data_IF_042111030821
#
_entry.id   IF_042111030821
#
_cell.length_a   1.000
_cell.length_b   1.000
_cell.length_c   1.000
_cell.angle_alpha   90.00
_cell.angle_beta   90.00
_cell.angle_gamma   90.00
#
_symmetry.space_group_name_H-M   'P 1'
#
loop_
_entity.id
_entity.type
_entity.pdbx_description
1 polymer ?
#
# COMPACT_ATOMS: atom_id res chain seq x y z
N UNK A 1 -22.21 13.93 -11.88
CA UNK A 1 -21.30 12.38 -11.22
C UNK A 1 -20.25 12.63 -13.06
N UNK A 2 -18.89 12.70 -12.79
CA UNK A 2 -18.75 12.29 -13.89
C UNK A 2 -18.88 10.68 -14.27
N UNK A 3 -19.34 10.70 -15.33
CA UNK A 3 -18.86 8.40 -16.17
C UNK A 3 -17.42 8.88 -16.40
N UNK A 4 -16.87 7.71 -15.88
CA UNK A 4 -15.49 7.16 -16.77
C UNK A 4 -16.24 6.49 -18.20
N UNK A 5 -15.59 6.79 -19.12
CA UNK A 5 -15.79 6.02 -20.35
C UNK A 5 -15.26 4.81 -20.27
N UNK A 6 -16.02 3.87 -19.57
CA UNK A 6 -14.72 2.05 -19.59
C UNK A 6 -14.95 1.51 -21.34
N UNK A 7 -13.63 0.87 -21.58
CA UNK A 7 -13.12 0.15 -22.94
C UNK A 7 -13.77 -0.95 -23.10
N UNK A 8 -14.11 -1.41 -24.58
CA UNK A 8 -14.71 -2.36 -24.42
C UNK A 8 -13.73 -3.75 -24.43
N UNK A 9 -14.08 -4.38 -23.26
CA UNK A 9 -12.95 -5.06 -22.48
C UNK A 9 -14.07 -6.86 -22.90
N UNK A 10 -12.79 -7.71 -23.80
CA UNK A 10 -13.29 -8.99 -23.59
C UNK A 10 -12.31 -10.27 -22.56
N UNK A 11 -11.62 -9.78 -21.93
CA UNK A 11 -11.30 -10.45 -20.82
C UNK A 11 -11.47 -9.71 -19.73
N UNK A 12 -11.18 -10.75 -18.19
CA UNK A 12 -11.09 -10.52 -17.63
C UNK A 12 -9.60 -9.67 -16.67
N UNK A 13 -9.59 -8.92 -15.83
CA UNK A 13 -8.75 -8.49 -15.27
C UNK A 13 -7.53 -9.38 -15.18
N UNK A 14 -7.31 -10.48 -14.41
CA UNK A 14 -6.33 -11.53 -14.18
C UNK A 14 -6.15 -12.55 -15.62
N UNK A 15 -6.87 -12.54 -16.62
CA UNK A 15 -6.37 -12.66 -17.88
C UNK A 15 -5.77 -12.02 -18.64
N UNK A 16 -6.32 -10.73 -18.49
CA UNK A 16 -5.45 -9.66 -19.26
C UNK A 16 -3.64 -8.95 -18.18
N UNK A 17 -3.74 -9.03 -16.79
CA UNK A 17 -2.51 -9.38 -16.90
C UNK A 17 -1.63 -10.61 -17.08
N UNK A 18 -1.77 -11.84 -16.64
CA UNK A 18 -1.08 -12.70 -16.99
C UNK A 18 -1.08 -13.19 -18.49
N UNK A 19 -1.69 -12.54 -19.62
CA UNK A 19 -1.46 -12.49 -20.56
C UNK A 19 -0.68 -11.41 -21.49
N UNK A 20 0.17 -10.31 -20.84
CA UNK A 20 0.73 -9.10 -20.85
C UNK A 20 1.85 -9.92 -20.00
N UNK A 21 2.07 -10.74 -19.31
CA UNK A 21 3.23 -11.21 -18.54
C UNK A 21 3.68 -11.87 -19.61
N UNK A 22 2.57 -12.84 -20.43
CA UNK A 22 3.04 -13.65 -21.09
C UNK A 22 3.73 -12.62 -22.68
N UNK A 23 3.50 -11.33 -22.78
CA UNK A 23 3.82 -10.84 -23.60
C UNK A 23 2.82 -11.31 -25.16
N UNK A 24 1.28 -11.43 -24.75
CA UNK A 24 0.62 -11.81 -25.97
C UNK A 24 -0.53 -10.73 -25.62
N UNK A 25 -1.28 -10.45 -27.22
CA UNK A 25 -1.87 -9.41 -27.10
C UNK A 25 -3.33 -9.67 -26.12
N UNK A 26 -3.38 -8.25 -26.08
CA UNK A 26 -4.31 -8.08 -24.98
C UNK A 26 -5.61 -7.36 -25.47
N UNK A 27 -6.99 -6.96 -24.30
CA UNK A 27 -7.82 -6.24 -25.25
C UNK A 27 -7.59 -4.77 -24.78
N UNK A 28 -6.96 -5.21 -23.97
CA UNK A 28 -5.95 -3.47 -23.23
C UNK A 28 -5.50 -3.23 -22.40
N UNK A 29 -4.21 -2.38 -22.27
CA UNK A 29 -2.99 -2.35 -21.34
C UNK A 29 -3.93 -2.46 -20.41
N UNK A 30 -3.64 -3.35 -19.51
CA UNK A 30 -3.35 -3.79 -17.84
C UNK A 30 -3.33 -2.29 -16.83
N UNK A 31 -4.30 -1.85 -16.44
CA UNK A 31 -4.31 -0.81 -15.11
C UNK A 31 -4.14 -1.01 -13.68
N UNK A 32 -3.32 0.12 -12.94
CA UNK A 32 -2.86 -0.35 -11.88
C UNK A 32 -3.42 1.46 -10.92
N UNK A 33 -3.60 1.23 -9.71
CA UNK A 33 -3.72 2.60 -9.26
C UNK A 33 -3.14 2.72 -7.91
N UNK A 34 -2.16 3.97 -7.67
CA UNK A 34 -1.62 4.18 -6.91
C UNK A 34 -1.92 5.69 -6.87
N UNK A 35 -1.90 6.32 -5.40
CA UNK A 35 -2.62 7.75 -4.94
C UNK A 35 -2.12 8.33 -3.83
N UNK A 36 -2.05 9.24 -3.53
CA UNK A 36 -2.04 9.75 -2.22
C UNK A 36 -3.92 10.01 -1.25
N UNK A 37 -3.92 10.15 -0.48
CA UNK A 37 -5.04 10.16 0.54
C UNK A 37 -5.91 11.34 -0.43
N UNK A 38 -5.59 12.27 -0.47
CA UNK A 38 -5.97 13.53 -0.84
C UNK A 38 -7.05 13.36 -2.42
N UNK A 39 -6.00 12.56 -3.29
CA UNK A 39 -6.42 12.68 -4.42
C UNK A 39 -7.31 11.35 -4.40
N UNK A 40 -7.49 10.49 -3.47
CA UNK A 40 -8.13 9.17 -3.32
C UNK A 40 -9.76 9.35 -3.54
N UNK A 41 -9.80 10.59 -2.32
CA UNK A 41 -10.96 11.56 -1.66
C UNK A 41 -11.71 12.01 -2.66
N UNK A 42 -10.91 13.14 -3.31
CA UNK A 42 -11.45 13.69 -4.85
C UNK A 42 -12.07 13.22 -5.67
N UNK A 43 -11.56 11.66 -6.22
CA UNK A 43 -11.76 10.85 -7.13
C UNK A 43 -13.08 10.03 -6.24
N UNK A 44 -13.12 9.97 -5.11
CA UNK A 44 -14.66 9.14 -4.88
C UNK A 44 -15.69 10.40 -4.92
N UNK A 45 -15.40 11.37 -4.35
CA UNK A 45 -16.35 12.57 -4.43
C UNK A 45 -17.07 12.81 -5.77
N UNK A 46 -15.95 13.29 -6.62
CA UNK A 46 -16.36 13.21 -7.91
C UNK A 46 -17.00 11.93 -8.60
N UNK A 47 -16.89 10.72 -8.78
CA UNK A 47 -17.19 9.58 -9.24
C UNK A 47 -18.66 9.34 -8.15
N UNK A 48 -18.86 9.96 -7.02
CA UNK A 48 -19.63 9.30 -6.10
C UNK A 48 -19.95 8.26 -5.25
N UNK A 49 -18.56 8.09 -5.29
CA UNK A 49 -18.13 6.64 -4.36
C UNK A 49 -18.40 7.23 -2.83
N UNK A 50 -19.09 6.09 -1.96
CA UNK A 50 -19.28 6.45 -0.77
C UNK A 50 -18.24 6.06 0.41
N UNK A 51 -18.22 7.05 1.22
CA UNK A 51 -17.02 6.49 2.25
C UNK A 51 -15.69 6.22 2.19
N UNK A 52 -15.12 7.03 0.92
CA UNK A 52 -13.55 6.66 0.54
C UNK A 52 -13.64 5.10 -0.11
N UNK A 53 -14.73 4.25 -0.33
CA UNK A 53 -14.11 3.02 -0.63
C UNK A 53 -13.31 2.57 -1.77
N UNK A 54 -12.09 1.81 -1.24
CA UNK A 54 -11.22 1.54 -2.54
C UNK A 54 -11.66 0.77 -3.26
N UNK A 55 -12.09 -0.67 -2.77
CA UNK A 55 -12.70 -1.29 -3.45
C UNK A 55 -13.91 -0.91 -4.76
N UNK A 56 -14.78 0.28 -4.15
CA UNK A 56 -15.46 0.53 -5.45
C UNK A 56 -14.77 1.45 -6.30
N UNK A 57 -13.97 1.98 -5.95
CA UNK A 57 -13.34 3.25 -6.73
C UNK A 57 -12.06 2.25 -8.02
N UNK A 58 -12.02 1.42 -7.05
CA UNK A 58 -10.94 0.36 -8.43
C UNK A 58 -11.76 -0.41 -9.32
N UNK A 59 -12.75 -0.56 -8.95
CA UNK A 59 -13.76 -1.06 -10.62
C UNK A 59 -14.55 0.10 -11.00
N UNK A 60 -14.76 0.83 -10.24
CA UNK A 60 -15.03 2.50 -10.99
C UNK A 60 -13.96 3.00 -11.99
N UNK A 61 -12.73 2.37 -11.69
CA UNK A 61 -11.17 3.22 -12.53
C UNK A 61 -11.27 2.04 -13.68
N UNK A 62 -11.30 0.76 -14.01
CA UNK A 62 -11.73 -0.70 -14.12
C UNK A 62 -9.98 -0.79 -13.47
N UNK A 63 -9.55 -0.84 -12.40
CA UNK A 63 -7.78 -1.08 -11.90
C UNK A 63 -8.26 -2.81 -12.26
N UNK A 64 -7.46 -3.38 -12.91
CA UNK A 64 -6.87 -5.05 -13.20
C UNK A 64 -6.55 -5.27 -11.97
N UNK A 65 -5.88 -4.75 -10.99
CA UNK A 65 -5.07 -5.07 -9.78
C UNK A 65 -5.56 -5.28 -8.33
N UNK A 66 -5.24 -5.97 -7.49
CA UNK A 66 -5.73 -6.17 -5.95
C UNK A 66 -4.43 -6.26 -5.11
N UNK A 67 -4.34 -5.56 -4.42
CA UNK A 67 -2.91 -5.85 -3.21
C UNK A 67 -4.05 -6.63 -2.08
N UNK A 68 -3.26 -7.03 -1.42
CA UNK A 68 -3.86 -8.10 -0.54
C UNK A 68 -2.31 -8.20 0.41
N UNK A 69 -2.10 -8.00 1.82
CA UNK A 69 -1.22 -7.90 2.77
C UNK A 69 -2.00 -8.47 3.93
N UNK A 70 -1.58 -9.64 4.82
CA UNK A 70 -1.94 -9.87 6.02
C UNK A 70 -1.84 -8.60 6.96
N UNK A 71 -2.48 -8.99 7.79
CA UNK A 71 -2.73 -7.61 8.60
C UNK A 71 -2.14 -7.76 10.05
N UNK A 72 -0.95 -7.51 10.11
CA UNK A 72 -0.21 -6.87 11.73
C UNK A 72 -1.18 -7.40 13.07
N UNK A 73 -0.72 -8.38 13.76
CA UNK A 73 -1.68 -8.41 14.88
C UNK A 73 -1.21 -8.92 16.20
N UNK A 74 0.32 -8.67 15.67
CA UNK A 74 1.04 -8.79 17.08
C UNK A 74 1.34 -7.75 17.85
N UNK A 75 2.33 -7.78 18.87
CA UNK A 75 2.16 -6.63 20.23
C UNK A 75 2.66 -5.64 19.79
N UNK A 76 1.97 -4.47 20.12
CA UNK A 76 2.41 -2.93 19.74
C UNK A 76 4.60 -3.19 19.93
N UNK A 77 5.65 -2.77 19.05
CA UNK A 77 6.83 -3.27 19.29
C UNK A 77 7.20 -2.03 19.71
N UNK A 78 6.45 -0.27 18.98
CA UNK A 78 7.08 1.05 19.10
C UNK A 78 6.15 1.45 20.02
N UNK A 79 6.73 2.63 21.01
CA UNK A 79 5.33 3.19 21.82
C UNK A 79 5.03 4.40 21.11
N UNK A 80 3.78 4.96 20.86
CA UNK A 80 3.25 5.45 20.22
C UNK A 80 3.69 7.25 20.95
N UNK A 81 4.13 8.15 19.81
CA UNK A 81 4.57 10.33 20.25
C UNK A 81 3.79 10.56 19.60
N UNK A 82 3.19 11.19 20.51
CA UNK A 82 2.32 12.55 20.32
C UNK A 82 2.96 13.17 19.07
N UNK A 83 1.57 13.37 18.33
CA UNK A 83 1.76 14.26 16.87
C UNK A 83 2.49 13.60 16.11
N UNK A 84 2.77 11.88 16.23
CA UNK A 84 3.56 10.85 15.02
C UNK A 84 2.59 9.82 14.93
N UNK A 85 2.64 9.50 13.22
CA UNK A 85 2.43 8.48 13.21
C UNK A 85 3.66 7.15 13.02
N UNK A 86 3.30 5.76 13.47
CA UNK A 86 4.64 5.23 14.06
C UNK A 86 3.97 3.79 12.55
N UNK A 87 5.42 3.21 12.14
CA UNK A 87 4.91 2.13 11.02
C UNK A 87 5.16 0.76 12.14
N UNK A 88 4.07 -0.22 11.83
CA UNK A 88 4.27 -1.05 12.80
C UNK A 88 5.38 -2.34 12.65
N UNK A 89 5.95 -2.15 11.27
CA UNK A 89 6.68 -3.27 11.51
C UNK A 89 8.25 -2.98 11.16
N UNK A 90 8.19 -1.58 11.26
CA UNK A 90 10.11 -0.76 10.94
C UNK A 90 10.39 -0.06 11.77
N UNK A 91 9.29 0.60 12.56
CA UNK A 91 9.36 1.41 14.11
C UNK A 91 9.85 3.24 13.23
N UNK A 92 9.85 3.29 11.84
CA UNK A 92 9.80 4.84 11.55
C UNK A 92 8.79 5.24 11.77
N UNK A 93 8.77 7.03 12.29
CA UNK A 93 7.77 7.71 12.48
C UNK A 93 7.51 8.05 11.36
N UNK A 94 6.42 9.03 10.97
CA UNK A 94 5.50 10.13 10.37
C UNK A 94 4.94 11.01 11.00
N UNK A 95 4.65 12.46 10.41
CA UNK A 95 4.11 13.55 10.95
C UNK A 95 3.52 14.15 10.08
N UNK A 96 2.64 14.57 9.61
CA UNK A 96 1.67 15.39 9.14
C UNK A 96 2.05 16.90 8.97
N UNK A 97 2.25 17.04 7.38
CA UNK A 97 3.44 17.92 7.09
C UNK A 97 1.80 18.73 5.99
N UNK A 98 1.19 19.93 6.29
CA UNK A 98 0.02 20.75 5.93
C UNK A 98 1.07 21.46 4.42
N UNK A 99 -0.01 21.11 3.51
CA UNK A 99 0.18 22.12 2.20
C UNK A 99 -0.63 22.57 1.53
N UNK A 100 -1.11 23.48 0.14
CA UNK A 100 -1.53 23.94 -0.01
C UNK A 100 -2.78 23.16 -0.65
N UNK A 101 -2.21 21.89 -0.96
CA UNK A 101 -3.52 20.81 -1.54
C UNK A 101 -3.87 19.62 -0.54
N UNK A 102 -3.74 20.20 0.96
CA UNK A 102 -4.47 19.49 1.87
C UNK A 102 -3.28 18.82 2.71
N UNK A 103 -1.48 18.06 2.48
CA UNK A 103 -0.87 17.62 3.32
C UNK A 103 -0.68 16.61 2.87
N UNK A 104 0.61 15.69 3.65
CA UNK A 104 0.98 14.32 3.54
C UNK A 104 1.84 14.03 4.49
N UNK A 105 1.88 12.72 5.20
CA UNK A 105 2.87 12.11 5.94
C UNK A 105 4.17 12.58 6.27
N UNK A 106 4.99 12.89 6.28
CA UNK A 106 6.48 12.87 6.21
C UNK A 106 6.99 12.01 6.98
N UNK A 107 8.07 11.29 6.80
CA UNK A 107 9.34 11.11 7.60
C UNK A 107 9.82 12.12 8.88
N UNK A 108 9.96 11.40 9.99
CA UNK A 108 10.24 12.67 10.99
C UNK A 108 11.75 12.36 12.20
N UNK A 109 11.16 10.16 12.54
CA UNK A 109 11.98 10.25 13.31
C UNK A 109 12.42 8.75 12.75
N UNK A 110 13.61 8.11 13.16
CA UNK A 110 14.42 6.94 12.74
C UNK A 110 14.73 6.54 13.71
N UNK A 111 14.74 4.97 14.31
CA UNK A 111 14.81 4.78 15.52
C UNK A 111 16.17 3.90 15.44
N UNK A 112 16.68 3.76 14.11
CA UNK A 112 17.56 2.88 13.76
C UNK A 112 18.64 3.98 13.32
N UNK A 113 18.34 5.45 13.27
CA UNK A 113 19.91 6.50 13.16
C UNK A 113 20.92 6.58 14.03
N UNK A 114 21.99 6.02 13.47
CA UNK A 114 23.12 6.43 13.97
C UNK A 114 23.57 4.75 15.21
N UNK A 115 22.56 4.27 15.00
CA UNK A 115 22.57 2.97 15.63
C UNK A 115 23.95 1.87 15.47
N UNK A 116 24.38 1.14 16.39
CA UNK A 116 25.30 0.39 16.60
C UNK A 116 24.91 -1.00 15.90
N UNK A 117 26.18 -1.86 15.55
CA UNK A 117 25.43 -3.19 15.84
C UNK A 117 24.87 -3.91 16.54
N UNK A 118 25.14 -3.86 17.91
CA UNK A 118 24.48 -4.11 19.04
C UNK A 118 22.86 -3.75 19.38
N UNK A 119 22.58 -2.71 18.84
CA UNK A 119 21.36 -1.84 19.06
C UNK A 119 20.34 -2.75 17.50
N UNK A 120 21.23 -2.65 16.70
CA UNK A 120 20.73 -3.57 15.30
C UNK A 120 19.63 -4.64 15.78
N UNK A 121 20.72 -5.70 16.09
CA UNK A 121 20.90 -6.89 16.82
C UNK A 121 19.38 -7.14 17.63
N UNK A 122 19.36 -6.03 18.78
CA UNK A 122 18.43 -5.83 19.71
C UNK A 122 16.87 -5.02 19.70
N UNK A 123 16.85 -5.05 18.30
CA UNK A 123 15.83 -4.09 17.39
C UNK A 123 15.02 -5.05 17.45
N UNK A 124 13.70 -4.68 17.74
CA UNK A 124 12.54 -5.48 17.69
C UNK A 124 11.89 -5.79 16.30
N UNK A 125 12.30 -6.48 15.86
CA UNK A 125 10.95 -6.74 14.46
C UNK A 125 10.35 -7.90 14.98
N UNK A 126 8.93 -7.27 13.89
CA UNK A 126 7.75 -8.68 14.31
C UNK A 126 8.27 -9.86 13.80
N UNK A 127 7.61 -10.61 14.39
CA UNK A 127 7.68 -12.43 14.12
C UNK A 127 6.30 -12.57 12.96
N UNK A 128 6.65 -13.45 11.72
CA UNK A 128 6.17 -13.85 10.98
C UNK A 128 4.69 -14.50 11.90
N UNK A 129 4.86 -15.24 13.11
CA UNK A 129 3.87 -15.41 13.43
C UNK A 129 2.63 -14.25 14.12
N UNK A 130 2.95 -12.87 13.86
CA UNK A 130 1.87 -12.19 14.24
C UNK A 130 1.05 -11.62 13.16
N UNK A 131 1.22 -12.34 11.98
CA UNK A 131 0.31 -11.46 10.95
C UNK A 131 -0.99 -12.50 11.09
N UNK A 132 -2.29 -12.07 10.60
CA UNK A 132 -3.66 -12.77 10.16
C UNK A 132 -3.18 -13.15 8.26
N UNK A 133 -3.22 -14.59 8.18
CA UNK A 133 -2.73 -14.99 7.16
C UNK A 133 -3.84 -15.48 6.26
N UNK A 134 -4.88 -15.97 7.71
CA UNK A 134 -6.33 -16.50 6.90
C UNK A 134 -7.14 -15.47 6.71
N UNK A 135 -7.03 -14.46 6.93
CA UNK A 135 -8.39 -12.93 6.55
C UNK A 135 -7.56 -12.39 5.19
N UNK A 136 -6.10 -12.58 5.00
CA UNK A 136 -5.67 -12.28 3.52
C UNK A 136 -6.14 -13.77 2.61
N UNK A 137 -5.86 -15.02 2.79
CA UNK A 137 -6.12 -16.05 2.07
C UNK A 137 -8.05 -15.86 1.36
N UNK A 138 -8.55 -15.42 2.73
CA UNK A 138 -10.21 -15.02 2.20
C UNK A 138 -10.51 -14.13 1.57
N UNK A 139 -9.73 -12.71 1.80
CA UNK A 139 -9.57 -11.81 0.41
C UNK A 139 -8.80 -12.14 -0.79
N UNK A 140 -7.90 -13.05 -0.92
CA UNK A 140 -7.65 -13.32 -2.05
C UNK A 140 -8.60 -14.16 -2.99
N UNK A 141 -9.61 -15.08 -2.16
CA UNK A 141 -10.48 -15.82 -2.63
C UNK A 141 -11.56 -15.11 -3.33
N UNK A 142 -11.89 -14.11 -2.15
CA UNK A 142 -12.84 -13.12 -2.82
C UNK A 142 -12.45 -12.34 -3.98
N UNK A 143 -11.51 -11.91 -4.03
CA UNK A 143 -10.80 -10.81 -5.40
C UNK A 143 -10.30 -12.18 -6.37
N UNK A 144 -10.92 -13.17 -6.66
CA UNK A 144 -10.08 -14.21 -7.54
C UNK A 144 -10.01 -13.95 -8.85
N UNK A 145 -10.92 -12.72 -9.66
CA UNK A 145 -10.68 -12.56 -11.13
C UNK A 145 -10.12 -11.49 -11.16
N UNK A 146 -9.51 -10.48 -10.69
CA UNK A 146 -8.45 -9.81 -10.53
C UNK A 146 -7.17 -10.68 -10.56
N UNK A 147 -5.97 -9.69 -10.91
CA UNK A 147 -4.58 -10.17 -10.75
C UNK A 147 -4.41 -9.45 -9.18
N UNK A 148 -4.33 -10.75 -8.39
CA UNK A 148 -3.97 -10.38 -7.03
C UNK A 148 -2.52 -10.25 -6.61
N UNK A 149 -1.88 -9.52 -6.10
CA UNK A 149 -0.32 -9.68 -5.61
C UNK A 149 -1.05 -9.20 -3.98
N UNK A 150 0.68 -9.65 -3.62
CA UNK A 150 0.51 -9.59 -2.27
C UNK A 150 1.77 -8.79 -1.98
N UNK A 151 1.66 -7.85 -0.81
CA UNK A 151 2.74 -6.16 -0.83
C UNK A 151 2.16 -5.22 -1.68
N UNK A 152 2.82 -4.22 -1.79
CA UNK A 152 2.79 -2.74 -2.65
C UNK A 152 3.56 -2.55 -3.44
N UNK A 153 4.33 -2.18 -4.78
CA UNK A 153 5.51 -1.90 -5.60
C UNK A 153 5.63 -0.83 -4.40
N UNK A 154 7.33 -1.16 -4.20
CA UNK A 154 7.39 -0.04 -2.87
C UNK A 154 6.95 -0.13 -1.66
N UNK A 155 6.18 -0.64 -1.25
CA UNK A 155 5.89 -0.97 0.90
C UNK A 155 6.40 -2.02 0.84
N UNK A 156 6.97 -3.26 -0.07
CA UNK A 156 7.50 -4.65 0.86
C UNK A 156 8.34 -4.18 0.19
N UNK A 157 9.27 -3.34 0.06
CA UNK A 157 10.60 -3.11 -0.75
C UNK A 157 11.67 -3.18 0.95
N UNK A 158 12.05 -4.67 0.99
CA UNK A 158 13.17 -4.45 2.65
C UNK A 158 14.00 -3.19 2.66
N UNK A 159 14.46 -2.95 1.57
CA UNK A 159 15.63 -2.25 1.66
C UNK A 159 15.16 -0.64 1.87
N UNK A 160 14.36 -0.02 1.14
CA UNK A 160 13.91 0.83 1.40
C UNK A 160 13.10 1.35 2.71
N UNK A 161 12.70 0.42 3.02
CA UNK A 161 12.09 0.26 4.76
C UNK A 161 12.71 0.37 5.44
N UNK A 162 14.20 -0.37 5.30
CA UNK A 162 15.30 -0.20 6.34
C UNK A 162 16.05 0.98 6.19
N UNK A 163 16.35 1.80 5.31
CA UNK A 163 16.73 2.99 5.07
C UNK A 163 15.91 3.98 5.23
N UNK A 164 14.28 3.97 5.50
CA UNK A 164 13.49 5.07 6.20
C UNK A 164 13.45 4.71 7.81
N UNK A 165 13.74 3.37 8.51
CA UNK A 165 14.31 3.41 10.01
C UNK A 165 15.82 3.48 10.32
N UNK A 166 17.06 3.99 8.94
CA UNK A 166 17.85 4.35 9.78
C UNK A 166 18.47 6.19 9.03
N UNK A 167 16.94 6.57 8.39
CA UNK A 167 17.34 7.79 7.97
C UNK A 167 19.21 7.39 7.25
N UNK A 168 18.99 7.66 5.49
CA UNK A 168 19.80 8.20 5.18
C UNK A 168 20.44 9.51 5.30
N UNK A 169 21.19 9.77 5.66
CA UNK A 169 22.48 10.97 6.03
C UNK A 169 23.21 10.82 4.66
N UNK A 170 22.89 10.75 3.56
CA UNK A 170 23.26 10.88 2.33
C UNK A 170 22.96 12.51 2.35
N UNK A 171 23.70 13.35 2.44
CA UNK A 171 23.58 14.71 2.46
C UNK A 171 24.62 15.19 1.75
#
# INVERSE_FOLDING_TARGET
MTKIRKAKETMSAKERVLRTFAFEKTDRVPIDYATNGSIHHRLCVELGIPGDNYDLLLEALGVDYRGVAPAYTGPLLYPPLPGRQVDPLYGFYTRWVENESGGYHDFCDFPLQGADEETIRAFPFPSPDDFDYDAALEQIKRQKDYAVYVGNPGTGDIINSLDYARSNDNG
#
